data_IF_699415722868
#
_entry.id   IF_699415722868
#
_cell.length_a   1.000
_cell.length_b   1.000
_cell.length_c   1.000
_cell.angle_alpha   90.00
_cell.angle_beta   90.00
_cell.angle_gamma   90.00
#
_symmetry.space_group_name_H-M   'P 1'
#
loop_
_entity.id
_entity.type
_entity.pdbx_description
1 polymer ?
#
# COMPACT_ATOMS: atom_id res chain seq x y z
N UNK A 1 3.29 -21.98 46.30
CA UNK A 1 2.06 -21.54 44.90
C UNK A 1 2.55 -20.81 44.25
N UNK A 2 3.50 -21.55 43.49
CA UNK A 2 3.99 -21.38 41.92
C UNK A 2 3.51 -19.97 41.44
N UNK A 3 4.12 -18.91 41.07
CA UNK A 3 3.57 -18.25 39.84
C UNK A 3 4.22 -18.20 38.36
N UNK A 4 4.17 -19.29 37.98
CA UNK A 4 5.05 -19.87 36.57
C UNK A 4 4.39 -18.42 35.54
N UNK A 5 6.02 -17.39 35.85
CA UNK A 5 5.93 -16.63 34.83
C UNK A 5 5.88 -16.89 33.29
N UNK A 6 4.51 -16.86 32.65
CA UNK A 6 4.65 -17.54 31.33
C UNK A 6 5.43 -16.80 30.45
N UNK A 7 6.70 -15.76 30.36
CA UNK A 7 7.28 -15.20 30.06
C UNK A 7 7.50 -15.71 28.17
N UNK A 8 6.83 -15.43 27.51
CA UNK A 8 7.21 -16.20 26.13
C UNK A 8 8.57 -15.79 25.61
N UNK A 9 8.83 -16.74 25.35
CA UNK A 9 10.34 -16.57 24.58
C UNK A 9 10.81 -15.49 23.93
N UNK A 10 11.03 -14.51 24.32
CA UNK A 10 12.03 -13.52 23.33
C UNK A 10 12.70 -14.75 22.63
N UNK A 11 12.42 -14.95 21.40
CA UNK A 11 13.39 -15.44 19.93
C UNK A 11 15.04 -14.13 20.10
N UNK A 12 15.46 -14.89 20.94
CA UNK A 12 16.87 -13.91 20.88
C UNK A 12 17.48 -14.50 19.17
N UNK A 13 17.50 -13.65 18.56
CA UNK A 13 17.81 -13.45 16.67
C UNK A 13 19.12 -13.44 17.04
N UNK A 14 19.97 -14.01 16.68
CA UNK A 14 21.37 -14.00 16.47
C UNK A 14 21.87 -12.87 15.89
N UNK A 15 22.93 -12.33 16.23
CA UNK A 15 23.65 -11.16 15.59
C UNK A 15 24.18 -11.42 14.08
N UNK A 16 24.49 -12.44 13.91
CA UNK A 16 24.79 -12.93 12.34
C UNK A 16 23.48 -12.64 11.38
N UNK A 17 22.57 -13.06 12.39
CA UNK A 17 21.14 -13.05 11.34
C UNK A 17 20.56 -11.56 10.93
N UNK A 18 20.88 -10.79 12.14
CA UNK A 18 20.74 -9.33 11.96
C UNK A 18 21.32 -8.48 11.14
N UNK A 19 22.57 -8.60 11.35
CA UNK A 19 23.70 -8.12 10.04
C UNK A 19 23.24 -8.49 8.91
N UNK A 20 23.08 -9.98 8.63
CA UNK A 20 22.44 -10.40 7.07
C UNK A 20 21.74 -10.00 6.96
N UNK A 21 20.45 -9.64 7.13
CA UNK A 21 19.54 -8.81 6.84
C UNK A 21 19.37 -7.06 6.54
N UNK A 22 20.46 -6.59 7.44
CA UNK A 22 20.86 -4.95 7.37
C UNK A 22 21.64 -5.11 6.02
N UNK A 23 22.78 -5.94 5.67
CA UNK A 23 23.19 -6.03 4.56
C UNK A 23 22.43 -6.45 2.82
N UNK A 24 21.17 -7.53 3.09
CA UNK A 24 20.24 -7.25 2.33
C UNK A 24 19.46 -5.69 2.00
N UNK A 25 18.78 -5.21 3.30
CA UNK A 25 18.54 -4.39 2.85
C UNK A 25 18.56 -2.72 2.39
N UNK A 26 19.98 -3.18 2.99
CA UNK A 26 20.74 -1.78 2.15
C UNK A 26 20.83 -2.02 0.39
N UNK A 27 21.12 -3.46 -0.03
CA UNK A 27 21.03 -3.44 -1.17
C UNK A 27 19.59 -3.42 -1.70
N UNK A 28 18.30 -3.79 -1.22
CA UNK A 28 17.27 -3.35 -1.23
C UNK A 28 16.70 -1.92 -1.73
N UNK A 29 17.52 -1.46 -0.73
CA UNK A 29 17.75 0.51 -0.72
C UNK A 29 18.24 0.97 -1.85
N UNK A 30 18.90 0.65 -2.26
CA UNK A 30 20.19 0.99 -3.93
C UNK A 30 18.93 0.67 -4.48
N UNK A 31 18.54 -0.81 -5.30
CA UNK A 31 17.73 -1.29 -5.91
C UNK A 31 16.15 -0.74 -5.77
N UNK A 32 15.66 0.08 -4.91
CA UNK A 32 14.35 0.75 -4.74
C UNK A 32 14.96 2.20 -5.32
N UNK A 33 16.48 3.30 -4.99
CA UNK A 33 16.79 4.57 -5.64
C UNK A 33 16.91 4.16 -7.28
N UNK A 34 17.33 3.05 -7.64
CA UNK A 34 17.51 2.56 -8.76
C UNK A 34 16.10 2.19 -9.62
N UNK A 35 15.03 2.57 -9.13
CA UNK A 35 13.95 2.13 -9.70
C UNK A 35 13.51 0.60 -10.20
N UNK A 36 14.45 -0.43 -9.39
CA UNK A 36 14.36 -2.06 -9.78
C UNK A 36 13.46 -2.61 -8.50
N UNK A 37 12.18 -2.29 -8.63
CA UNK A 37 11.07 -2.73 -7.45
C UNK A 37 10.80 -3.97 -7.78
N UNK A 38 10.55 -4.81 -8.21
CA UNK A 38 10.61 -6.22 -8.31
C UNK A 38 12.10 -6.80 -7.71
N UNK A 39 13.38 -6.23 -8.19
CA UNK A 39 14.20 -6.73 -7.32
C UNK A 39 14.48 -6.27 -6.20
N UNK A 40 14.16 -5.27 -5.67
CA UNK A 40 14.13 -4.24 -4.43
C UNK A 40 13.06 -5.20 -3.53
N UNK A 41 12.27 -5.69 -4.27
CA UNK A 41 10.64 -6.72 -3.35
C UNK A 41 11.34 -7.70 -3.66
N UNK A 42 11.94 -8.71 -4.22
CA UNK A 42 12.46 -9.95 -3.92
C UNK A 42 13.67 -9.79 -2.73
N UNK A 43 14.80 -8.81 -2.38
CA UNK A 43 15.48 -8.99 -1.99
C UNK A 43 14.80 -8.23 -0.50
N UNK A 44 13.59 -8.10 -0.24
CA UNK A 44 12.76 -7.55 0.96
C UNK A 44 11.86 -8.93 1.36
N UNK A 45 11.72 -9.52 0.51
CA UNK A 45 11.27 -11.15 1.00
C UNK A 45 12.64 -12.13 1.40
N UNK A 46 13.25 -11.88 0.82
CA UNK A 46 14.87 -12.95 1.84
C UNK A 46 15.14 -12.09 2.82
N UNK A 47 14.99 -10.89 2.82
CA UNK A 47 15.15 -10.14 4.21
C UNK A 47 13.94 -10.95 5.21
N UNK A 48 12.64 -10.84 4.90
CA UNK A 48 11.71 -11.21 5.69
C UNK A 48 12.00 -13.08 5.34
N UNK A 49 12.10 -13.37 5.04
CA UNK A 49 12.40 -14.90 5.39
C UNK A 49 13.68 -15.71 6.29
N UNK A 50 14.64 -14.47 6.51
CA UNK A 50 15.85 -14.41 7.62
C UNK A 50 15.26 -14.09 8.80
N UNK A 51 14.33 -12.67 9.00
CA UNK A 51 14.12 -12.16 9.93
C UNK A 51 12.27 -11.01 9.91
N UNK A 52 11.32 -12.35 9.84
CA UNK A 52 10.01 -11.98 9.61
C UNK A 52 9.23 -10.26 10.37
N UNK A 53 10.03 -10.30 11.28
CA UNK A 53 9.65 -9.01 12.17
C UNK A 53 10.88 -7.86 12.25
N UNK A 54 10.89 -7.72 10.43
CA UNK A 54 11.97 -6.67 9.98
C UNK A 54 10.61 -5.77 9.79
N UNK A 55 10.71 -4.30 10.64
CA UNK A 55 9.98 -3.13 10.29
C UNK A 55 10.25 -2.81 9.05
N UNK A 56 11.83 -2.15 9.23
CA UNK A 56 12.03 -2.06 7.76
C UNK A 56 12.21 -2.79 6.77
N UNK A 57 12.16 -3.85 6.63
CA UNK A 57 11.65 -4.48 5.52
C UNK A 57 10.37 -4.53 4.91
N UNK A 58 9.31 -4.65 5.92
CA UNK A 58 8.38 -4.65 5.64
C UNK A 58 7.60 -2.99 5.16
N UNK A 59 8.75 -1.79 5.45
CA UNK A 59 8.53 -1.10 4.96
C UNK A 59 9.01 -0.96 3.66
N UNK A 60 9.96 -1.37 3.39
CA UNK A 60 11.11 -1.02 2.24
C UNK A 60 10.03 -2.00 0.67
N UNK A 61 9.51 -3.36 1.36
CA UNK A 61 8.32 -3.92 0.39
C UNK A 61 6.93 -3.04 0.35
N UNK A 62 6.95 -2.62 1.06
CA UNK A 62 5.66 -1.84 0.68
C UNK A 62 5.07 -0.81 -0.51
N UNK A 63 7.19 -0.08 -0.24
CA UNK A 63 7.51 0.75 -1.08
C UNK A 63 7.64 0.55 -2.52
N UNK A 64 8.43 -0.93 -2.71
CA UNK A 64 8.44 -1.31 -3.76
C UNK A 64 7.41 -1.82 -4.67
N UNK A 65 6.50 -2.66 -3.89
CA UNK A 65 5.01 -2.94 -4.64
C UNK A 65 4.16 -2.41 -4.90
N UNK A 66 4.21 -0.80 -4.17
CA UNK A 66 3.52 1.20 -4.63
C UNK A 66 4.03 1.46 -5.86
N UNK A 67 4.93 1.62 -6.14
CA UNK A 67 5.55 1.87 -7.07
C UNK A 67 6.02 0.80 -8.54
N UNK A 68 6.17 -0.25 -7.92
CA UNK A 68 6.15 -1.23 -9.20
C UNK A 68 4.75 -1.36 -9.63
N UNK A 69 3.67 -1.61 -8.86
CA UNK A 69 2.69 -1.14 -9.16
C UNK A 69 2.08 -0.16 -10.33
N UNK A 70 2.68 1.01 -9.88
CA UNK A 70 2.64 1.74 -10.99
C UNK A 70 2.83 1.60 -12.01
N UNK A 71 3.58 1.24 -12.56
CA UNK A 71 4.11 0.31 -14.09
C UNK A 71 3.50 -0.75 -14.58
N UNK A 72 2.83 -1.49 -13.93
CA UNK A 72 2.31 -2.96 -13.88
C UNK A 72 0.90 -2.57 -13.22
N UNK A 73 -0.13 -4.18 -12.59
CA UNK A 73 -0.96 -4.22 -12.28
C UNK A 73 -0.82 -3.74 -10.61
N UNK A 74 -2.14 -2.52 -10.30
CA UNK A 74 -2.13 -2.54 -8.88
C UNK A 74 -2.75 -3.59 -7.88
N UNK A 75 -1.97 -3.43 -7.02
CA UNK A 75 -1.38 -4.51 -5.55
C UNK A 75 -1.52 -3.39 -4.42
N UNK A 76 -3.06 -2.79 -4.08
CA UNK A 76 -3.37 -1.61 -3.43
C UNK A 76 -3.41 -2.49 -1.61
N UNK A 77 -4.04 -4.15 -1.86
CA UNK A 77 -4.36 -4.75 -0.35
C UNK A 77 -3.03 -5.05 0.12
N UNK A 78 -1.85 -5.93 -1.26
CA UNK A 78 -0.32 -6.39 -0.52
C UNK A 78 0.37 -5.30 -0.14
N UNK A 79 0.19 -3.85 -0.66
CA UNK A 79 0.94 -2.59 -0.36
C UNK A 79 0.56 -2.53 1.52
N UNK A 80 -0.55 -2.07 1.80
CA UNK A 80 -1.58 -1.89 2.97
C UNK A 80 -0.88 -2.96 3.88
N UNK A 81 -0.86 -4.35 3.59
CA UNK A 81 -0.19 -5.28 4.59
C UNK A 81 0.59 -5.27 4.97
N UNK A 82 1.90 -4.89 3.94
CA UNK A 82 3.07 -4.25 4.04
C UNK A 82 3.51 -3.25 5.33
N UNK A 83 2.52 -2.54 5.49
CA UNK A 83 2.91 -1.08 5.96
C UNK A 83 2.17 -1.48 7.36
N UNK A 84 0.95 -2.31 7.43
CA UNK A 84 0.47 -2.54 8.64
C UNK A 84 1.55 -3.44 9.43
N UNK A 85 2.09 -4.38 9.18
CA UNK A 85 3.06 -4.91 9.37
C UNK A 85 4.28 -3.94 9.95
N UNK A 86 4.63 -3.37 9.05
CA UNK A 86 6.00 -2.46 9.81
C UNK A 86 5.79 -1.97 10.87
N UNK A 87 4.53 -1.20 10.78
CA UNK A 87 3.74 -0.19 12.00
C UNK A 87 3.97 -1.84 13.23
N UNK A 88 3.13 -2.77 12.89
CA UNK A 88 3.17 -3.57 14.26
C UNK A 88 4.01 -4.43 14.87
N UNK A 89 5.21 -4.37 14.17
CA UNK A 89 7.10 -4.88 14.03
C UNK A 89 7.65 -3.26 14.65
N UNK A 90 7.41 -2.62 14.67
CA UNK A 90 7.73 -1.02 15.34
C UNK A 90 8.07 -1.26 16.53
N UNK A 91 9.54 -1.00 16.84
CA UNK A 91 9.47 -1.43 18.53
C UNK A 91 9.82 0.21 19.35
N UNK A 92 9.60 0.99 18.35
CA UNK A 92 9.26 2.71 19.15
C UNK A 92 8.36 3.13 17.88
N UNK A 93 6.90 3.22 18.50
CA UNK A 93 6.01 3.88 18.02
C UNK A 93 5.86 5.69 17.95
N UNK A 94 6.85 6.12 18.78
CA UNK A 94 7.22 7.58 18.37
C UNK A 94 7.73 7.89 17.47
N UNK A 95 9.24 7.13 16.76
CA UNK A 95 9.26 6.86 15.21
C UNK A 95 8.19 6.61 13.87
N UNK A 96 7.15 6.25 14.33
CA UNK A 96 6.43 5.90 13.50
C UNK A 96 5.44 6.66 13.09
N UNK A 97 5.10 7.27 13.82
CA UNK A 97 3.80 8.43 13.56
C UNK A 97 4.29 9.05 12.41
N UNK A 98 5.55 10.00 11.86
CA UNK A 98 6.24 10.65 10.88
C UNK A 98 5.78 9.43 9.55
N UNK A 99 6.41 8.45 9.98
CA UNK A 99 5.74 7.51 8.90
C UNK A 99 4.34 7.04 8.42
N UNK A 100 3.82 6.99 9.48
CA UNK A 100 2.69 6.85 8.85
C UNK A 100 1.93 8.00 7.97
N UNK A 101 2.27 8.92 8.15
CA UNK A 101 2.53 10.46 7.54
C UNK A 101 2.90 9.94 6.01
N UNK A 102 3.86 9.98 5.76
CA UNK A 102 4.94 8.98 4.72
C UNK A 102 3.99 8.14 3.75
N UNK A 103 3.51 7.08 4.59
CA UNK A 103 3.12 5.76 3.96
C UNK A 103 1.57 6.60 3.43
N UNK A 104 0.68 7.13 3.72
CA UNK A 104 -0.38 7.70 3.81
C UNK A 104 -0.25 8.40 2.51
N UNK A 105 0.39 9.94 2.48
CA UNK A 105 1.00 10.47 1.61
C UNK A 105 1.47 9.37 -0.21
N UNK A 106 2.04 8.12 -0.29
CA UNK A 106 2.87 7.65 -1.03
C UNK A 106 1.78 6.69 -1.20
N UNK A 107 0.58 5.83 -0.54
CA UNK A 107 -0.63 5.36 -0.78
C UNK A 107 -1.60 6.53 -1.72
N UNK A 108 -1.93 7.00 -0.99
CA UNK A 108 -2.95 8.51 -1.99
C UNK A 108 -2.25 8.89 -3.34
N UNK A 109 -1.03 9.08 -3.33
CA UNK A 109 -0.53 8.97 -4.76
C UNK A 109 -0.47 8.01 -5.73
N UNK A 110 -0.18 7.09 -5.15
CA UNK A 110 -0.98 5.96 -6.08
C UNK A 110 -2.17 5.64 -6.21
N UNK A 111 -3.31 5.87 -5.38
CA UNK A 111 -4.59 5.57 -5.67
C UNK A 111 -4.69 6.33 -6.68
N UNK A 112 -4.51 7.77 -6.70
CA UNK A 112 -4.78 8.85 -7.47
C UNK A 112 -4.53 8.48 -9.25
N UNK A 113 -3.01 8.61 -8.93
CA UNK A 113 -2.48 7.66 -9.95
C UNK A 113 -3.37 6.60 -10.75
N UNK A 114 -3.50 5.31 -9.93
CA UNK A 114 -4.42 4.41 -11.08
C UNK A 114 -5.45 4.51 -11.27
N UNK A 115 -6.05 5.27 -10.78
CA UNK A 115 -7.43 5.61 -10.63
C UNK A 115 -7.92 6.98 -12.33
N UNK A 116 -6.45 7.54 -11.74
CA UNK A 116 -6.39 8.32 -13.42
C UNK A 116 -6.54 7.56 -14.40
N UNK A 117 -5.51 6.47 -14.80
CA UNK A 117 -5.60 5.28 -15.74
C UNK A 117 -6.97 5.03 -15.82
N UNK A 118 -7.47 3.87 -15.46
CA UNK A 118 -8.94 3.45 -15.36
C UNK A 118 -9.92 4.95 -16.07
N UNK A 119 -9.68 5.74 -15.42
CA UNK A 119 -10.62 6.87 -16.01
C UNK A 119 -10.34 7.12 -17.45
N UNK A 120 -8.56 7.84 -17.79
CA UNK A 120 -8.47 7.59 -19.04
C UNK A 120 -8.91 6.71 -19.86
N UNK A 121 -8.41 5.55 -19.34
CA UNK A 121 -9.11 4.59 -20.41
C UNK A 121 -10.32 4.31 -20.79
N UNK A 122 -11.65 4.40 -19.55
CA UNK A 122 -12.86 5.00 -19.73
C UNK A 122 -13.18 5.84 -20.52
N UNK A 123 -12.68 7.16 -20.79
CA UNK A 123 -13.21 8.01 -21.22
C UNK A 123 -12.48 8.28 -22.92
N UNK A 124 -11.61 6.96 -23.21
CA UNK A 124 -11.01 6.77 -24.45
C UNK A 124 -12.15 5.44 -25.34
N UNK A 125 -12.43 4.59 -24.08
CA UNK A 125 -13.59 3.65 -24.80
C UNK A 125 -14.27 3.45 -23.68
N UNK A 126 -15.86 3.57 -23.35
CA UNK A 126 -16.92 3.65 -22.56
C UNK A 126 -17.33 2.46 -22.61
N UNK A 127 -16.63 1.10 -22.38
CA UNK A 127 -17.00 0.12 -22.54
C UNK A 127 -17.82 -0.37 -21.12
N UNK A 128 -18.46 -1.50 -21.34
CA UNK A 128 -18.49 -2.01 -19.51
C UNK A 128 -17.72 -2.32 -18.89
N UNK A 129 -16.59 -3.31 -19.60
CA UNK A 129 -15.22 -3.43 -19.24
C UNK A 129 -14.04 -2.55 -18.71
N UNK A 130 -14.49 -1.51 -19.20
CA UNK A 130 -13.33 -0.67 -18.43
C UNK A 130 -14.44 0.12 -17.60
N UNK A 131 -15.61 0.42 -17.35
CA UNK A 131 -16.37 0.67 -16.33
C UNK A 131 -16.39 -0.33 -14.98
N UNK A 132 -16.37 -1.53 -15.56
CA UNK A 132 -15.90 -2.44 -14.45
C UNK A 132 -14.84 -2.70 -14.08
N UNK A 133 -13.62 -2.03 -14.35
CA UNK A 133 -12.30 -2.01 -13.97
C UNK A 133 -11.93 -1.11 -13.09
N UNK A 134 -12.50 0.04 -13.58
CA UNK A 134 -12.62 1.43 -12.53
C UNK A 134 -13.21 1.23 -11.20
N UNK A 135 -14.23 0.45 -11.28
CA UNK A 135 -15.29 -0.16 -10.00
C UNK A 135 -14.36 -0.72 -9.05
N UNK A 136 -14.22 -1.61 -9.97
CA UNK A 136 -13.39 -2.61 -9.35
C UNK A 136 -11.88 -2.01 -8.27
N UNK A 137 -11.07 -1.49 -9.14
CA UNK A 137 -9.93 -0.88 -8.74
C UNK A 137 -10.65 0.04 -7.33
N UNK A 138 -11.09 1.06 -7.26
CA UNK A 138 -11.90 1.80 -6.79
C UNK A 138 -12.54 1.12 -5.13
N UNK A 139 -12.88 0.14 -5.62
CA UNK A 139 -13.65 -0.93 -4.53
C UNK A 139 -12.38 -1.53 -3.80
N UNK A 140 -11.53 -1.95 -4.08
CA UNK A 140 -10.05 -2.28 -3.64
C UNK A 140 -9.37 -1.70 -2.86
N UNK A 141 -9.14 0.21 -3.57
CA UNK A 141 -8.50 1.15 -2.89
C UNK A 141 -9.08 1.13 -1.50
N UNK A 142 -10.60 1.16 -1.78
CA UNK A 142 -11.46 1.96 -0.58
C UNK A 142 -11.24 0.56 0.96
N UNK A 143 -11.14 -0.55 0.25
CA UNK A 143 -10.89 -1.78 1.27
C UNK A 143 -9.89 -1.45 1.79
N UNK A 144 -8.59 -1.57 1.23
CA UNK A 144 -7.46 -1.28 1.65
C UNK A 144 -7.19 -0.07 2.53
N UNK A 145 -7.58 1.02 2.12
CA UNK A 145 -7.85 2.45 3.40
C UNK A 145 -8.33 2.47 4.52
N UNK A 146 -9.42 1.38 4.76
CA UNK A 146 -10.37 1.31 5.58
C UNK A 146 -9.69 0.16 6.77
N UNK A 147 -9.26 -1.03 6.25
CA UNK A 147 -8.20 -1.75 6.60
C UNK A 147 -6.54 -0.73 7.50
N UNK A 148 -5.72 -0.25 6.62
CA UNK A 148 -5.32 0.74 7.18
C UNK A 148 -5.41 1.90 8.35
N UNK A 149 -7.03 2.42 8.00
CA UNK A 149 -7.42 3.17 9.63
C UNK A 149 -7.47 2.31 10.58
N UNK A 150 -8.47 1.34 10.58
CA UNK A 150 -8.66 0.68 11.48
C UNK A 150 -7.29 -0.23 11.98
N UNK A 151 -6.15 -0.64 11.53
CA UNK A 151 -5.34 -1.08 12.03
C UNK A 151 -4.06 -0.30 12.96
N UNK A 152 -4.48 0.80 12.37
CA UNK A 152 -3.26 1.87 12.76
C UNK A 152 -4.15 2.99 14.09
N UNK A 153 -5.78 2.90 14.04
CA UNK A 153 -6.46 3.89 14.98
C UNK A 153 -5.99 4.88 14.69
N UNK A 154 -5.67 5.76 13.34
CA UNK A 154 -5.36 6.70 13.09
C UNK A 154 -6.86 7.49 12.53
N UNK A 155 -7.42 8.97 12.22
CA UNK A 155 -8.29 9.28 11.57
C UNK A 155 -7.42 9.55 10.42
N UNK A 156 -7.24 8.51 9.44
CA UNK A 156 -7.30 8.47 7.90
C UNK A 156 -8.18 8.64 7.37
N UNK A 157 -7.88 9.72 6.06
CA UNK A 157 -8.76 10.09 5.44
C UNK A 157 -10.15 10.47 5.71
N UNK A 158 -10.92 11.51 5.68
CA UNK A 158 -12.27 11.85 5.21
C UNK A 158 -12.94 10.98 4.53
N UNK A 159 -13.17 10.20 4.80
CA UNK A 159 -13.70 8.61 3.79
C UNK A 159 -15.05 9.73 2.62
N UNK A 160 -15.31 10.47 3.56
CA UNK A 160 -16.31 11.44 2.74
C UNK A 160 -15.41 12.14 1.36
N UNK A 161 -14.29 12.56 1.76
CA UNK A 161 -13.42 13.48 0.90
C UNK A 161 -13.62 12.99 -0.40
N UNK A 162 -12.39 11.75 0.01
CA UNK A 162 -11.75 10.51 -0.80
C UNK A 162 -12.82 9.96 -1.26
N UNK A 163 -14.34 9.45 -1.06
CA UNK A 163 -15.10 9.16 -1.66
C UNK A 163 -16.03 10.16 -2.74
N UNK A 164 -16.32 11.26 -2.25
CA UNK A 164 -17.08 12.62 -3.12
C UNK A 164 -15.80 12.79 -4.41
N UNK A 165 -14.51 12.98 -4.33
CA UNK A 165 -13.62 12.75 -5.40
C UNK A 165 -14.27 11.83 -6.26
N UNK A 166 -13.75 10.56 -5.81
CA UNK A 166 -14.36 9.21 -6.54
C UNK A 166 -15.46 9.10 -7.57
N UNK A 167 -16.63 9.29 -6.64
CA UNK A 167 -17.80 9.43 -6.73
C UNK A 167 -18.19 11.09 -7.96
N UNK A 168 -17.84 12.12 -8.09
CA UNK A 168 -17.76 13.28 -9.14
C UNK A 168 -16.78 12.79 -10.35
N UNK A 169 -15.96 11.44 -10.67
CA UNK A 169 -15.13 11.65 -11.17
C UNK A 169 -16.07 10.53 -12.01
N UNK A 170 -17.00 9.42 -11.53
CA UNK A 170 -17.71 8.57 -11.98
C UNK A 170 -19.02 9.34 -12.57
N UNK A 171 -19.64 10.29 -11.77
CA UNK A 171 -20.68 10.91 -12.11
C UNK A 171 -20.20 11.63 -13.55
N UNK A 172 -19.27 12.89 -13.58
CA UNK A 172 -19.06 13.61 -14.69
C UNK A 172 -18.47 12.65 -16.04
N UNK A 173 -18.15 11.33 -15.85
CA UNK A 173 -17.81 10.38 -16.69
C UNK A 173 -19.19 9.76 -17.17
N UNK A 174 -19.99 9.26 -16.50
CA UNK A 174 -21.60 9.04 -17.11
C UNK A 174 -22.50 10.10 -17.49
N UNK A 175 -22.39 11.41 -16.87
CA UNK A 175 -23.34 12.42 -17.38
C UNK A 175 -23.03 12.93 -18.93
N UNK A 176 -21.42 13.16 -18.90
CA UNK A 176 -21.32 13.19 -20.49
C UNK A 176 -21.59 12.37 -21.77
N UNK A 177 -22.12 11.25 -20.97
CA UNK A 177 -22.93 9.88 -22.31
C UNK A 177 -24.52 10.46 -22.52
N UNK A 178 -25.33 10.08 -21.11
CA UNK A 178 -26.23 10.64 -21.26
C UNK A 178 -27.25 11.97 -21.14
N UNK A 179 -26.11 12.95 -21.32
CA UNK A 179 -26.27 14.13 -21.74
C UNK A 179 -26.01 14.86 -22.87
N UNK A 180 -26.29 13.35 -24.18
CA UNK A 180 -26.24 13.78 -25.50
C UNK A 180 -27.25 13.02 -26.56
N UNK A 181 -27.95 12.15 -25.22
CA UNK A 181 -29.51 11.29 -26.10
C UNK A 181 -30.66 12.28 -26.18
N UNK A 182 -30.68 13.28 -25.99
CA UNK A 182 -31.35 13.85 -25.77
C UNK A 182 -31.96 15.51 -26.70
N UNK A 183 -31.00 15.34 -27.21
CA UNK A 183 -31.24 16.17 -28.89
C UNK A 183 -31.32 15.16 -30.19
N UNK A 184 -31.85 14.70 -30.81
CA UNK A 184 -32.63 14.60 -31.55
C UNK A 184 -33.66 14.24 -32.16
#
# INVERSE_FOLDING_TARGET
MGMETNEKPEKTVSRDVLSKVDSILKIAGLELSALRFKEAEELCDQALALYPESDDAWMRKGFAICQGSLLSEARPEENVDCWIKAYTYATNKALVEPLQKDILHVFTKFSKFQIGKCLMAFTQDPSQENAEALVHLMRRILFSAARYKEALSTECLDEDEFLSACAAGIRVAVTREYGQEEET
#
